data_IF_655812926910
#
_entry.id   IF_655812926910
#
_cell.length_a   1.000
_cell.length_b   1.000
_cell.length_c   1.000
_cell.angle_alpha   90.00
_cell.angle_beta   90.00
_cell.angle_gamma   90.00
#
_symmetry.space_group_name_H-M   'P 1'
#
loop_
_entity.id
_entity.type
_entity.pdbx_description
1 polymer ?
#
# COMPACT_ATOMS: atom_id res chain seq x y z
N UNK A 1 -18.69 -22.27 -9.90
CA UNK A 1 -18.58 -21.81 -8.50
C UNK A 1 -17.31 -21.72 -8.30
N UNK A 2 -17.35 -20.26 -8.19
CA UNK A 2 -15.15 -19.93 -8.33
C UNK A 2 -14.75 -20.03 -7.10
N UNK A 3 -13.40 -20.97 -7.12
CA UNK A 3 -12.69 -21.37 -6.44
C UNK A 3 -12.47 -19.84 -5.48
N UNK A 4 -12.03 -19.64 -3.81
CA UNK A 4 -11.64 -18.56 -3.21
C UNK A 4 -10.40 -18.91 -3.28
N UNK A 5 -9.85 -18.22 -4.57
CA UNK A 5 -7.95 -18.17 -4.20
C UNK A 5 -7.53 -17.38 -2.96
N UNK A 6 -8.25 -16.90 -1.82
CA UNK A 6 -7.92 -16.06 -0.81
C UNK A 6 -6.83 -15.31 -1.07
N UNK A 7 -5.79 -15.52 0.10
CA UNK A 7 -4.46 -15.02 -0.50
C UNK A 7 -3.71 -14.65 -1.74
N UNK A 8 -4.01 -15.97 -2.64
CA UNK A 8 -3.27 -16.38 -3.73
C UNK A 8 -3.74 -15.56 -4.85
N UNK A 9 -4.76 -14.43 -4.51
CA UNK A 9 -5.88 -14.08 -5.32
C UNK A 9 -4.44 -13.38 -6.06
N UNK A 10 -4.76 -13.28 -8.04
CA UNK A 10 -3.70 -12.85 -8.70
C UNK A 10 -3.27 -11.40 -8.49
N UNK A 11 -4.68 -10.73 -8.34
CA UNK A 11 -4.27 -8.76 -7.59
C UNK A 11 -3.85 -8.78 -6.54
N UNK A 12 -3.93 -9.76 -5.41
CA UNK A 12 -3.20 -9.46 -4.31
C UNK A 12 -1.96 -9.85 -4.05
N UNK A 13 -1.42 -10.87 -5.02
CA UNK A 13 -0.09 -11.31 -5.12
C UNK A 13 0.92 -10.02 -5.95
N UNK A 14 0.22 -9.59 -6.80
CA UNK A 14 0.52 -8.51 -7.95
C UNK A 14 0.79 -7.06 -6.98
N UNK A 15 -0.70 -6.89 -6.42
CA UNK A 15 -0.24 -5.73 -5.49
C UNK A 15 0.64 -5.30 -4.34
N UNK A 16 0.94 -6.74 -3.85
CA UNK A 16 1.92 -6.73 -2.77
C UNK A 16 3.47 -6.91 -2.97
N UNK A 17 3.34 -7.46 -4.61
CA UNK A 17 4.99 -7.15 -4.93
C UNK A 17 4.98 -5.56 -5.87
N UNK A 18 4.42 -4.83 -6.05
CA UNK A 18 4.14 -3.77 -5.94
C UNK A 18 4.27 -2.80 -4.95
N UNK A 19 4.06 -2.85 -4.06
CA UNK A 19 4.25 -2.37 -2.30
C UNK A 19 5.53 -2.79 -2.11
N UNK A 20 5.51 -4.00 -2.06
CA UNK A 20 7.45 -4.49 -1.75
C UNK A 20 8.32 -3.83 -2.44
N UNK A 21 8.21 -3.38 -3.97
CA UNK A 21 9.40 -2.84 -4.41
C UNK A 21 9.15 -1.61 -4.81
N UNK A 22 7.78 -0.27 -3.94
CA UNK A 22 8.17 0.78 -3.63
C UNK A 22 9.01 0.89 -2.49
N UNK A 23 8.50 0.16 -1.32
CA UNK A 23 9.19 -0.02 0.03
C UNK A 23 10.22 -0.08 -0.22
N UNK A 24 11.34 -1.16 -0.94
CA UNK A 24 12.70 -1.37 -0.97
C UNK A 24 13.03 0.30 -1.69
N UNK A 25 12.36 0.84 -2.83
CA UNK A 25 13.08 1.73 -3.31
C UNK A 25 12.84 3.22 -2.35
N UNK A 26 11.73 3.11 -1.79
CA UNK A 26 11.98 4.36 -0.89
C UNK A 26 12.55 4.29 0.33
N UNK A 27 13.14 3.27 0.45
CA UNK A 27 13.89 2.66 1.65
C UNK A 27 15.09 3.16 1.15
N UNK A 28 15.61 2.64 -0.02
CA UNK A 28 16.82 3.55 -0.72
C UNK A 28 17.46 5.14 -0.92
N UNK A 29 15.95 5.43 -1.55
CA UNK A 29 16.13 6.82 -1.38
C UNK A 29 15.70 7.45 -0.59
N UNK A 30 15.45 7.27 0.83
CA UNK A 30 15.53 8.00 2.28
C UNK A 30 17.09 8.08 2.73
N UNK A 31 18.56 6.76 2.25
CA UNK A 31 19.09 6.65 2.97
C UNK A 31 20.25 8.15 2.00
N UNK A 32 19.73 7.68 0.83
CA UNK A 32 20.15 9.43 -0.19
C UNK A 32 20.28 10.63 -0.07
N UNK A 33 18.70 10.73 0.46
CA UNK A 33 18.01 12.13 0.76
C UNK A 33 18.72 12.32 2.40
N UNK A 34 19.21 11.66 3.02
CA UNK A 34 19.56 11.98 4.26
C UNK A 34 20.70 13.07 4.95
N UNK A 35 20.30 14.32 4.66
CA UNK A 35 21.84 15.33 4.93
C UNK A 35 22.08 15.72 6.09
N UNK A 36 22.93 16.04 6.38
CA UNK A 36 23.48 16.19 8.00
C UNK A 36 22.96 17.72 8.43
N UNK A 37 22.14 17.95 9.52
CA UNK A 37 21.93 19.01 9.64
C UNK A 37 22.45 19.50 11.08
N UNK A 38 22.45 20.76 11.46
CA UNK A 38 23.00 21.09 12.40
C UNK A 38 22.28 20.94 13.77
N UNK A 39 20.98 19.60 14.22
CA UNK A 39 20.84 18.97 15.09
C UNK A 39 20.66 17.51 14.99
N UNK A 40 21.24 17.17 13.75
CA UNK A 40 20.81 15.92 14.06
C UNK A 40 21.78 14.96 13.06
N UNK A 41 23.19 13.72 13.75
CA UNK A 41 23.73 13.18 12.89
C UNK A 41 22.98 12.48 11.39
N UNK A 42 23.84 12.68 10.31
CA UNK A 42 23.74 11.70 9.50
C UNK A 42 23.09 10.60 9.46
N UNK A 43 23.59 9.67 10.61
CA UNK A 43 22.96 8.13 10.92
C UNK A 43 21.75 8.53 11.55
N UNK A 44 21.53 9.30 12.39
CA UNK A 44 19.96 9.36 13.20
C UNK A 44 19.18 9.75 11.91
N UNK A 45 19.19 10.79 11.09
CA UNK A 45 18.37 11.19 10.19
C UNK A 45 18.24 10.09 9.15
N UNK A 46 19.08 9.11 8.74
CA UNK A 46 18.86 7.80 8.39
C UNK A 46 17.96 6.49 8.63
N UNK A 47 18.27 6.55 10.08
CA UNK A 47 17.56 5.61 10.92
C UNK A 47 16.11 5.95 10.51
N UNK A 48 15.98 7.07 11.35
CA UNK A 48 14.38 8.23 11.36
C UNK A 48 13.57 7.77 10.23
N UNK A 49 14.01 8.73 9.05
CA UNK A 49 14.13 8.68 7.44
C UNK A 49 13.35 7.23 7.20
N UNK A 50 14.39 6.32 7.39
CA UNK A 50 14.07 5.02 7.10
C UNK A 50 12.88 3.67 7.64
N UNK A 51 12.77 4.28 9.03
CA UNK A 51 11.88 3.61 10.12
C UNK A 51 10.68 4.12 9.53
N UNK A 52 10.25 5.67 8.84
CA UNK A 52 9.11 6.43 8.66
C UNK A 52 8.69 5.93 7.44
N UNK A 53 9.79 5.38 6.31
CA UNK A 53 9.42 4.81 5.19
C UNK A 53 8.44 3.76 5.05
N UNK A 54 9.43 2.95 5.74
CA UNK A 54 8.88 1.40 5.90
C UNK A 54 7.57 1.24 6.48
N UNK A 55 7.42 1.93 7.93
CA UNK A 55 6.04 1.70 8.30
C UNK A 55 4.78 2.19 7.41
N UNK A 56 5.13 3.57 6.80
CA UNK A 56 4.03 4.92 6.04
C UNK A 56 3.84 3.37 4.25
N UNK A 57 4.85 2.46 4.04
CA UNK A 57 4.52 1.42 3.05
C UNK A 57 4.01 0.65 3.25
N UNK A 58 4.04 0.42 4.91
CA UNK A 58 3.47 -1.09 5.51
C UNK A 58 1.69 -0.60 5.32
N UNK A 59 1.57 0.80 6.03
CA UNK A 59 0.51 1.06 6.60
C UNK A 59 -0.35 1.28 5.18
N UNK A 60 0.17 2.00 4.28
CA UNK A 60 -0.62 2.17 2.87
C UNK A 60 -0.88 0.64 1.92
N UNK A 61 0.25 -0.09 2.50
CA UNK A 61 0.08 -1.82 2.05
C UNK A 61 -1.30 -1.72 2.57
N UNK A 62 -1.74 -2.14 4.16
CA UNK A 62 -2.71 -2.85 4.22
C UNK A 62 -3.93 -2.61 4.13
N UNK A 63 -3.76 -0.92 4.01
CA UNK A 63 -5.41 -0.01 3.82
C UNK A 63 -5.78 -0.14 2.22
N UNK A 64 -4.68 -0.68 1.35
CA UNK A 64 -5.30 -0.94 0.09
C UNK A 64 -5.82 -2.54 0.00
N UNK A 65 -4.88 -3.33 0.61
CA UNK A 65 -4.92 -4.93 0.86
C UNK A 65 -6.89 -5.36 1.78
N UNK A 66 -6.71 -4.32 2.63
CA UNK A 66 -8.43 -4.41 3.09
C UNK A 66 -9.32 -3.99 2.13
N UNK A 67 -8.95 -3.23 1.57
CA UNK A 67 -10.47 -2.31 0.58
C UNK A 67 -10.48 -3.34 -0.49
N UNK A 68 -9.44 -3.99 -1.31
CA UNK A 68 -9.47 -5.09 -1.95
C UNK A 68 -10.17 -6.37 -1.52
N UNK A 69 -10.01 -6.76 -0.47
CA UNK A 69 -10.75 -8.08 -0.04
C UNK A 69 -12.03 -7.78 -0.16
N UNK A 70 -12.20 -6.57 0.53
CA UNK A 70 -13.56 -6.49 0.91
C UNK A 70 -14.82 -6.29 -0.29
N UNK A 71 -14.03 -6.24 -1.63
CA UNK A 71 -14.40 -6.22 -2.70
C UNK A 71 -14.49 -7.62 -4.06
N UNK A 72 -13.57 -8.47 -3.19
CA UNK A 72 -13.70 -9.66 -4.08
C UNK A 72 -14.58 -10.68 -4.04
N UNK A 73 -16.06 -10.57 -2.88
CA UNK A 73 -17.19 -11.15 -2.60
C UNK A 73 -17.95 -9.86 -2.19
N UNK A 74 -18.33 -9.27 -3.06
CA UNK A 74 -19.49 -8.37 -2.44
C UNK A 74 -20.97 -9.14 -2.24
N UNK A 75 -21.33 -9.09 -1.31
CA UNK A 75 -22.46 -9.13 -0.42
C UNK A 75 -23.86 -8.00 -0.89
N UNK A 76 -23.52 -6.83 -1.38
CA UNK A 76 -24.42 -5.96 -2.49
C UNK A 76 -23.60 -5.64 -3.39
N UNK A 77 -24.56 -5.49 -4.30
CA UNK A 77 -24.76 -5.45 -5.63
C UNK A 77 -25.15 -3.58 -5.79
N UNK A 78 -24.46 -2.65 -6.74
CA UNK A 78 -25.14 -1.21 -6.87
C UNK A 78 -26.30 -1.40 -7.46
N UNK A 79 -27.17 -0.40 -7.11
CA UNK A 79 -28.97 -0.25 -7.85
C UNK A 79 -28.74 0.80 -8.63
N UNK A 80 -28.84 0.36 -9.73
CA UNK A 80 -28.62 1.76 -10.97
C UNK A 80 -30.04 1.89 -11.15
N UNK A 81 -30.45 2.87 -10.49
CA UNK A 81 -32.06 3.91 -10.95
C UNK A 81 -31.53 4.53 -11.94
N UNK A 82 -32.24 4.33 -13.18
CA UNK A 82 -32.18 5.27 -14.51
C UNK A 82 -33.18 6.03 -14.01
N UNK A 83 -32.33 7.56 -14.68
CA UNK A 83 -33.30 8.63 -14.32
C UNK A 83 -34.89 8.05 -14.66
N UNK A 84 -35.60 8.34 -14.23
CA UNK A 84 -37.22 8.54 -14.72
C UNK A 84 -37.10 9.40 -15.80
N UNK A 85 -37.35 8.94 -16.92
CA UNK A 85 -38.07 10.08 -18.18
C UNK A 85 -39.63 9.09 -17.94
N UNK A 86 -40.28 10.74 -17.48
CA UNK A 86 -41.69 10.92 -17.79
C UNK A 86 -42.61 9.85 -17.74
#
# INVERSE_FOLDING_TARGET
MGESLGFMAPGLVTGTTVFLILGIIGAVVSQLVARETQNCTKSEARMIGGSVVVMSTVCMWMFWAFTYMHQMVPLIYPIHTPPTTG
#
